data_IF_416639789333
#
_entry.id   IF_416639789333
#
_cell.length_a   1.000
_cell.length_b   1.000
_cell.length_c   1.000
_cell.angle_alpha   90.00
_cell.angle_beta   90.00
_cell.angle_gamma   90.00
#
_symmetry.space_group_name_H-M   'P 1'
#
loop_
_entity.id
_entity.type
_entity.pdbx_description
1 polymer ?
#
# COMPACT_ATOMS: atom_id res chain seq x y z
N UNK A 1 3.05 1.83 -22.08
CA UNK A 1 3.22 1.08 -20.89
C UNK A 1 4.04 -0.32 -21.28
N UNK A 2 5.11 -0.12 -20.60
CA UNK A 2 5.90 -1.02 -20.52
C UNK A 2 5.83 -2.39 -20.47
N UNK A 3 4.87 -3.02 -21.60
CA UNK A 3 4.53 -4.52 -21.21
C UNK A 3 4.14 -5.26 -19.76
N UNK A 4 4.26 -4.28 -18.99
CA UNK A 4 3.70 -5.24 -17.39
C UNK A 4 2.25 -5.49 -17.54
N UNK A 5 2.06 -6.65 -17.27
CA UNK A 5 0.83 -7.10 -16.85
C UNK A 5 0.17 -6.37 -15.33
N UNK A 6 -0.77 -6.67 -14.86
CA UNK A 6 -1.37 -6.44 -14.07
C UNK A 6 -0.78 -6.97 -12.69
N UNK A 7 -0.79 -7.96 -12.54
CA UNK A 7 0.21 -9.41 -11.19
C UNK A 7 1.99 -8.56 -11.48
N UNK A 8 2.18 -7.58 -12.18
CA UNK A 8 3.55 -7.25 -12.26
C UNK A 8 3.25 -6.12 -11.77
N UNK A 9 2.44 -5.06 -11.89
CA UNK A 9 2.14 -3.99 -11.23
C UNK A 9 1.78 -4.13 -9.86
N UNK A 10 0.71 -5.20 -9.29
CA UNK A 10 0.26 -5.38 -8.14
C UNK A 10 1.89 -5.81 -7.21
N UNK A 11 2.25 -7.17 -7.57
CA UNK A 11 3.78 -7.47 -7.09
C UNK A 11 4.68 -5.96 -6.85
N UNK A 12 5.12 -5.09 -8.05
CA UNK A 12 5.79 -3.82 -7.85
C UNK A 12 5.44 -3.17 -6.67
N UNK A 13 4.02 -2.59 -6.50
CA UNK A 13 4.23 -1.81 -5.41
C UNK A 13 3.91 -2.10 -4.00
N UNK A 14 4.46 -3.87 -3.73
CA UNK A 14 5.12 -4.24 -2.69
C UNK A 14 5.96 -3.59 -2.32
N UNK A 15 6.62 -2.74 -3.16
CA UNK A 15 7.85 -2.02 -2.97
C UNK A 15 7.21 -0.51 -1.59
N UNK A 16 6.36 -0.76 -1.45
CA UNK A 16 5.95 0.24 -0.57
C UNK A 16 5.55 -0.17 1.13
N UNK A 17 6.09 -1.50 1.00
CA UNK A 17 6.83 -2.17 2.37
C UNK A 17 7.73 -1.39 3.18
N UNK A 18 8.35 -0.67 2.73
CA UNK A 18 9.30 0.22 3.20
C UNK A 18 9.02 1.84 2.51
N UNK A 19 9.57 2.37 3.41
CA UNK A 19 9.98 4.08 3.09
C UNK A 19 8.88 4.73 3.71
N UNK A 20 8.45 5.68 3.34
CA UNK A 20 7.47 6.65 3.81
C UNK A 20 6.67 7.87 2.60
N UNK A 21 5.65 8.10 3.08
CA UNK A 21 5.19 9.12 1.86
C UNK A 21 4.59 10.53 2.47
N UNK A 22 4.60 11.39 2.24
CA UNK A 22 4.74 12.81 2.60
C UNK A 22 2.89 13.00 3.12
N UNK A 23 2.54 13.32 3.96
CA UNK A 23 0.99 13.77 4.50
C UNK A 23 0.53 14.69 3.23
N UNK A 24 0.87 15.77 2.46
CA UNK A 24 0.31 15.93 1.18
C UNK A 24 -0.31 15.29 0.23
N UNK A 25 0.45 14.08 0.21
CA UNK A 25 -0.09 12.84 -1.12
C UNK A 25 -1.03 11.84 -0.24
N UNK A 26 -1.66 11.67 0.66
CA UNK A 26 -2.34 11.44 1.41
C UNK A 26 -3.64 12.02 2.33
N UNK A 27 -3.40 13.02 3.06
CA UNK A 27 -4.12 13.44 3.72
C UNK A 27 -5.72 14.25 3.65
N UNK A 28 -5.51 13.99 2.02
CA UNK A 28 -6.95 14.72 1.94
C UNK A 28 -7.81 13.49 1.70
N UNK A 29 -7.57 12.13 1.97
CA UNK A 29 -8.92 11.02 2.14
C UNK A 29 -9.06 11.48 3.34
N UNK A 30 -8.90 12.10 4.79
CA UNK A 30 -9.19 12.03 5.68
C UNK A 30 -10.40 13.85 5.29
N UNK A 31 -10.35 14.44 4.22
CA UNK A 31 -10.98 15.54 4.07
C UNK A 31 -12.75 15.13 3.57
N UNK A 32 -12.67 14.30 2.15
CA UNK A 32 -13.13 13.23 1.80
C UNK A 32 -14.29 12.30 2.74
N UNK A 33 -15.57 12.49 2.74
CA UNK A 33 -16.23 11.59 3.37
C UNK A 33 -16.11 10.04 3.07
N UNK A 34 -16.42 9.97 1.37
CA UNK A 34 -16.23 8.76 0.81
C UNK A 34 -14.99 7.97 1.10
N UNK A 35 -14.12 8.94 0.81
CA UNK A 35 -12.97 8.05 1.20
C UNK A 35 -12.35 7.90 2.40
N UNK A 36 -12.81 8.49 3.55
CA UNK A 36 -12.34 8.31 4.50
C UNK A 36 -13.33 7.19 4.99
N UNK A 37 -14.35 7.20 4.55
CA UNK A 37 -14.84 5.41 4.97
C UNK A 37 -14.25 4.20 4.73
N UNK A 38 -13.29 4.42 3.55
CA UNK A 38 -12.40 3.57 3.08
C UNK A 38 -11.58 3.54 3.92
N UNK A 39 -10.81 4.13 4.67
CA UNK A 39 -10.01 4.33 5.71
C UNK A 39 -10.19 3.46 6.99
N UNK A 40 -9.41 2.73 7.45
CA UNK A 40 -9.82 1.85 8.95
C UNK A 40 -9.54 2.94 10.06
N UNK A 41 -10.08 2.93 10.99
CA UNK A 41 -10.33 3.51 12.36
C UNK A 41 -9.10 4.14 12.97
N UNK A 42 -8.02 3.24 12.98
CA UNK A 42 -6.72 3.16 13.77
C UNK A 42 -5.64 3.64 12.81
N UNK A 43 -5.89 3.87 11.16
CA UNK A 43 -5.03 5.05 10.48
C UNK A 43 -5.62 6.12 10.77
N UNK A 44 -7.05 5.83 10.89
CA UNK A 44 -7.66 7.58 10.97
C UNK A 44 -6.79 8.49 11.86
N UNK A 45 -7.26 8.16 12.52
CA UNK A 45 -6.10 8.37 13.65
C UNK A 45 -4.45 8.78 13.83
N UNK A 46 -3.87 7.82 13.25
CA UNK A 46 -2.36 8.40 12.78
C UNK A 46 -2.49 9.31 11.67
N UNK A 47 -2.75 9.03 10.73
CA UNK A 47 -2.80 10.07 9.76
C UNK A 47 -3.28 11.47 10.68
N UNK A 48 -4.43 11.85 11.08
CA UNK A 48 -5.01 12.55 12.35
C UNK A 48 -4.06 13.54 12.48
N UNK A 49 -2.86 12.56 13.79
CA UNK A 49 -2.48 12.98 14.19
C UNK A 49 -0.56 13.52 13.53
N UNK A 50 -0.21 12.79 12.93
CA UNK A 50 0.59 12.85 12.16
C UNK A 50 0.52 13.98 11.37
N UNK A 51 -0.84 14.50 10.34
CA UNK A 51 -0.35 14.87 9.66
C UNK A 51 -0.74 16.74 9.83
N UNK A 52 -0.83 16.86 11.20
CA UNK A 52 -1.07 18.35 11.86
C UNK A 52 -0.24 19.22 11.21
N UNK A 53 1.27 18.56 11.38
CA UNK A 53 1.94 19.22 10.58
C UNK A 53 1.89 18.92 8.41
N UNK A 54 1.98 19.28 7.92
CA UNK A 54 1.11 19.21 6.54
C UNK A 54 2.88 18.72 5.92
N UNK A 55 4.19 18.73 6.29
CA UNK A 55 5.50 18.48 5.48
C UNK A 55 5.79 17.36 6.56
N UNK A 56 5.11 16.71 7.25
CA UNK A 56 5.59 15.24 7.82
C UNK A 56 4.91 13.85 7.07
N UNK A 57 6.07 13.18 7.47
CA UNK A 57 6.44 11.68 6.99
C UNK A 57 5.78 10.89 7.77
N UNK A 58 4.95 9.96 7.16
CA UNK A 58 4.55 8.49 7.41
C UNK A 58 4.80 7.12 7.38
N UNK A 59 5.72 6.55 7.41
CA UNK A 59 5.81 5.03 6.99
C UNK A 59 4.37 4.46 6.51
N UNK A 60 5.21 3.70 5.13
CA UNK A 60 4.17 3.39 4.55
C UNK A 60 3.08 2.12 4.62
N UNK A 61 4.44 1.03 5.75
CA UNK A 61 3.74 -0.20 6.56
C UNK A 61 4.01 0.41 8.10
N UNK A 62 3.21 0.85 8.93
CA UNK A 62 3.79 0.98 10.31
C UNK A 62 3.57 -0.09 11.11
N UNK A 63 3.62 -1.52 10.61
CA UNK A 63 3.83 -2.52 11.23
C UNK A 63 5.48 -3.06 11.23
N UNK A 64 5.73 -3.09 9.69
CA UNK A 64 7.35 -3.54 9.59
C UNK A 64 7.94 -2.44 8.59
N UNK A 65 8.02 -1.41 8.87
CA UNK A 65 8.69 0.20 8.70
C UNK A 65 10.13 -0.13 7.71
N UNK A 66 10.85 -0.91 8.19
CA UNK A 66 12.45 -1.30 7.41
C UNK A 66 12.80 -2.94 6.93
N UNK A 67 11.46 -3.19 7.08
CA UNK A 67 11.66 -4.58 6.04
C UNK A 67 10.62 -4.77 4.94
N UNK A 68 11.21 -4.92 4.11
CA UNK A 68 10.62 -5.47 2.73
C UNK A 68 9.58 -7.04 3.21
N UNK A 69 8.47 -7.17 3.20
CA UNK A 69 7.82 -7.99 3.49
C UNK A 69 6.27 -8.32 2.69
N UNK A 70 5.82 -9.00 3.28
CA UNK A 70 4.58 -9.31 2.58
C UNK A 70 3.53 -8.19 3.15
N UNK A 71 3.82 -7.61 4.45
CA UNK A 71 3.11 -7.17 5.68
C UNK A 71 2.18 -5.81 4.99
N UNK A 72 2.76 -5.34 3.63
CA UNK A 72 2.09 -4.66 2.79
C UNK A 72 0.42 -5.19 2.50
N UNK A 73 0.72 -6.23 2.15
CA UNK A 73 -0.55 -6.69 1.70
C UNK A 73 -1.79 -6.87 2.31
N UNK A 74 -0.97 -7.50 3.66
CA UNK A 74 -1.91 -7.39 4.95
C UNK A 74 -2.58 -6.07 5.18
N UNK A 75 -1.84 -5.26 5.40
CA UNK A 75 -2.55 -4.11 5.94
C UNK A 75 -3.20 -3.08 4.53
N UNK A 76 -3.31 -3.64 3.33
CA UNK A 76 -4.37 -3.73 2.02
C UNK A 76 -5.74 -4.36 2.70
N UNK A 77 -6.04 -5.03 3.10
CA UNK A 77 -6.58 -6.37 3.12
C UNK A 77 -7.52 -5.62 4.42
N UNK A 78 -6.83 -5.02 5.33
CA UNK A 78 -7.56 -4.07 6.74
C UNK A 78 -7.85 -2.83 5.90
N UNK A 79 -7.72 -2.36 5.30
CA UNK A 79 -7.97 -1.11 4.35
C UNK A 79 -7.18 0.42 5.58
N UNK A 80 -6.22 -0.60 5.69
CA UNK A 80 -4.69 0.27 6.37
C UNK A 80 -3.71 0.61 4.96
N UNK A 81 -4.29 1.13 3.87
CA UNK A 81 -3.19 1.94 3.35
C UNK A 81 -3.07 3.42 3.22
N UNK A 82 -1.63 3.87 3.35
CA UNK A 82 -1.58 5.46 3.59
C UNK A 82 -2.61 6.11 2.40
N UNK A 83 -2.00 5.74 1.00
CA UNK A 83 -2.29 5.82 -0.55
C UNK A 83 -3.28 5.65 -1.12
N UNK A 84 -4.58 6.19 -1.23
CA UNK A 84 -5.79 5.85 -1.84
C UNK A 84 -4.97 4.60 -3.10
N UNK A 85 -4.16 5.09 -4.00
CA UNK A 85 -3.94 3.58 -4.99
C UNK A 85 -3.74 2.27 -4.53
N UNK A 86 -3.11 2.26 -3.38
CA UNK A 86 -2.57 1.31 -2.53
C UNK A 86 -3.87 0.43 -2.28
N UNK A 87 -4.30 1.55 -1.31
CA UNK A 87 -6.02 0.83 -0.99
C UNK A 87 -6.96 0.28 -2.41
N UNK A 88 -6.97 0.91 -3.46
CA UNK A 88 -7.67 -0.13 -4.26
C UNK A 88 -7.21 -1.13 -4.82
N UNK A 89 -5.61 -1.88 -5.00
CA UNK A 89 -4.85 -2.98 -5.00
C UNK A 89 -5.94 -4.28 -4.17
N UNK A 90 -6.18 -3.84 -2.81
CA UNK A 90 -7.31 -4.57 -1.68
C UNK A 90 -8.36 -4.46 -1.80
N UNK A 91 -9.13 -3.44 -2.80
CA UNK A 91 -10.36 -3.05 -2.48
C UNK A 91 -11.24 -3.82 -3.96
N UNK A 92 -10.19 -3.44 -4.79
CA UNK A 92 -10.60 -3.64 -6.30
C UNK A 92 -11.03 -5.48 -6.42
N UNK A 93 -12.32 -6.20 -6.99
CA UNK A 93 -12.14 -7.13 -7.04
C UNK A 93 -11.16 -7.89 -8.29
N UNK A 94 -10.12 -7.30 -9.16
CA UNK A 94 -9.71 -7.32 -10.17
C UNK A 94 -8.16 -7.62 -9.81
N UNK A 95 -7.69 -7.06 -8.56
CA UNK A 95 -6.55 -7.22 -7.56
C UNK A 95 -6.63 -7.75 -6.53
N UNK A 96 -7.79 -8.15 -5.89
CA UNK A 96 -7.89 -8.20 -4.22
C UNK A 96 -7.01 -9.71 -4.57
N UNK A 97 -7.77 -10.63 -5.13
CA UNK A 97 -6.96 -12.02 -5.37
C UNK A 97 -5.78 -12.17 -5.19
N UNK A 98 -4.90 -11.62 -6.12
CA UNK A 98 -3.26 -11.16 -6.15
C UNK A 98 -2.92 -10.92 -4.50
N UNK A 99 -3.81 -9.93 -4.27
CA UNK A 99 -3.29 -9.10 -3.02
C UNK A 99 -3.48 -10.23 -2.21
N UNK A 100 -4.53 -10.91 -1.52
CA UNK A 100 -4.80 -12.13 -0.96
C UNK A 100 -3.52 -12.89 -1.21
N UNK A 101 -3.00 -13.42 -2.05
CA UNK A 101 -1.83 -14.56 -2.67
C UNK A 101 -0.76 -14.02 -1.87
N UNK A 102 -0.50 -12.62 -2.34
CA UNK A 102 0.58 -12.09 -2.20
C UNK A 102 1.28 -11.72 -0.37
N UNK A 103 -0.34 -11.48 0.37
CA UNK A 103 -0.25 -11.79 1.76
C UNK A 103 -0.16 -13.10 2.37
N UNK A 104 -0.25 -13.74 2.08
CA UNK A 104 -0.50 -15.50 2.43
C UNK A 104 0.98 -16.33 2.10
N UNK A 105 1.48 -15.70 1.13
CA UNK A 105 2.73 -16.47 0.79
C UNK A 105 3.67 -14.98 -0.04
N UNK A 106 4.63 -15.03 1.72
CA UNK A 106 5.56 -13.79 0.88
C UNK A 106 7.06 -14.28 -0.02
N UNK A 107 7.00 -15.57 0.03
CA UNK A 107 7.79 -16.31 -1.03
C UNK A 107 7.59 -15.80 -2.49
N UNK A 108 6.64 -15.99 -2.56
CA UNK A 108 5.71 -16.16 -4.11
C UNK A 108 5.75 -14.92 -4.13
N UNK A 109 5.34 -13.97 -3.35
CA UNK A 109 5.52 -12.29 -3.54
C UNK A 109 7.09 -11.74 -4.12
N UNK A 110 7.62 -12.19 -3.41
CA UNK A 110 9.01 -11.93 -3.28
C UNK A 110 9.95 -12.15 -4.50
N UNK A 111 9.20 -13.71 -5.06
CA UNK A 111 9.50 -13.88 -6.56
C UNK A 111 8.96 -13.03 -7.80
N UNK A 112 7.94 -13.24 -7.78
CA UNK A 112 7.50 -12.04 -8.87
C UNK A 112 7.78 -11.24 -8.61
N UNK A 113 8.17 -10.23 -7.40
CA UNK A 113 8.58 -8.89 -7.60
C UNK A 113 9.79 -8.65 -7.80
N UNK A 114 10.64 -9.56 -7.77
CA UNK A 114 11.88 -10.01 -8.61
C UNK A 114 11.75 -9.69 -10.26
N UNK A 115 11.33 -10.68 -10.88
CA UNK A 115 10.89 -11.12 -11.97
C UNK A 115 10.24 -9.61 -12.46
N UNK A 116 9.52 -9.06 -11.77
CA UNK A 116 8.35 -7.41 -12.04
C UNK A 116 9.46 -6.54 -12.16
N UNK A 117 10.47 -6.49 -10.56
CA UNK A 117 11.49 -5.18 -11.24
C UNK A 117 12.35 -5.57 -12.38
N UNK A 118 13.05 -6.74 -12.54
CA UNK A 118 13.74 -6.77 -13.86
C UNK A 118 12.98 -6.49 -14.96
N UNK A 119 11.83 -6.83 -15.47
CA UNK A 119 11.14 -6.70 -16.49
C UNK A 119 11.01 -4.91 -16.86
N UNK A 120 10.79 -4.09 -15.71
CA UNK A 120 10.48 -2.79 -15.47
C UNK A 120 11.66 -1.88 -15.94
N UNK A 121 12.74 -2.55 -15.74
CA UNK A 121 13.93 -2.04 -16.25
C UNK A 121 14.46 -2.02 -17.35
#
# INVERSE_FOLDING_TARGET
MKGLKQEDMVALLGAHSIGVAHCPNFRYRLKDRVKANEVEGSLKVVMGFQCLNKANMVPMDSITQYKMDSMFYKQLLLKRALLESDQWLGSDPRTQPLVQKFADDETEWFKKFTESIIKMG
#
